data_IF_420128899202
#
_entry.id   IF_420128899202
#
_cell.length_a   1.000
_cell.length_b   1.000
_cell.length_c   1.000
_cell.angle_alpha   90.00
_cell.angle_beta   90.00
_cell.angle_gamma   90.00
#
_symmetry.space_group_name_H-M   'P 1'
#
loop_
_entity.id
_entity.type
_entity.pdbx_description
1 polymer ?
#
# COMPACT_ATOMS: atom_id res chain seq x y z
N UNK A 1 -6.31 31.15 13.70
CA UNK A 1 -6.52 29.64 13.97
C UNK A 1 -5.56 28.48 13.62
N UNK A 2 -4.82 28.64 14.58
CA UNK A 2 -3.59 27.15 14.32
C UNK A 2 -4.20 26.02 14.29
N UNK A 3 -4.67 25.18 13.30
CA UNK A 3 -5.24 23.98 12.91
C UNK A 3 -3.95 23.01 13.69
N UNK A 4 -4.13 22.49 14.36
CA UNK A 4 -3.17 21.33 14.93
C UNK A 4 -2.44 20.44 13.91
N UNK A 5 -1.28 20.52 13.48
CA UNK A 5 -0.92 19.39 12.22
C UNK A 5 -0.91 18.51 12.68
N UNK A 6 -1.57 17.33 12.95
CA UNK A 6 -1.72 15.68 13.48
C UNK A 6 -0.47 15.38 12.51
N UNK A 7 1.00 15.37 12.90
CA UNK A 7 1.77 14.62 12.09
C UNK A 7 1.57 13.37 11.87
N UNK A 8 1.48 13.35 10.48
CA UNK A 8 1.23 12.56 9.32
C UNK A 8 2.45 11.32 9.68
N UNK A 9 2.60 10.07 9.85
CA UNK A 9 3.66 9.01 9.76
C UNK A 9 3.83 7.92 8.76
N UNK A 10 4.90 7.50 8.67
CA UNK A 10 5.12 6.73 7.42
C UNK A 10 4.06 5.36 7.54
N UNK A 11 3.39 4.99 6.97
CA UNK A 11 2.03 4.28 6.77
C UNK A 11 2.58 2.34 6.51
N UNK A 12 4.29 2.67 6.79
CA UNK A 12 4.77 1.39 6.95
C UNK A 12 6.09 1.57 8.47
N UNK A 13 7.09 2.41 8.02
CA UNK A 13 8.23 2.95 9.23
C UNK A 13 7.46 3.36 9.94
N UNK A 14 6.16 4.05 10.54
CA UNK A 14 5.82 4.95 11.47
C UNK A 14 6.90 6.49 11.80
N UNK A 15 8.05 6.74 11.04
CA UNK A 15 8.86 8.05 10.75
C UNK A 15 7.88 9.15 10.53
N UNK A 16 8.09 10.35 11.38
CA UNK A 16 7.05 11.70 10.58
C UNK A 16 7.53 11.76 9.15
N UNK A 17 6.12 12.22 8.45
CA UNK A 17 6.12 12.44 7.00
C UNK A 17 6.27 14.17 7.32
N UNK A 18 7.46 14.83 6.99
CA UNK A 18 6.75 16.61 6.06
C UNK A 18 7.32 16.69 5.21
N UNK A 19 7.46 16.59 4.18
CA UNK A 19 7.18 16.43 2.11
C UNK A 19 6.01 16.30 2.21
N UNK A 20 5.10 17.31 1.24
CA UNK A 20 3.56 17.27 0.60
C UNK A 20 3.49 15.72 0.10
N UNK A 21 4.68 15.34 -0.95
CA UNK A 21 4.31 14.18 -1.31
C UNK A 21 4.27 13.07 -0.26
N UNK A 22 5.36 12.80 0.27
CA UNK A 22 5.51 11.63 1.33
C UNK A 22 3.76 12.05 2.15
N UNK A 23 3.68 12.79 2.70
CA UNK A 23 2.37 12.88 3.26
C UNK A 23 1.39 12.33 2.59
N UNK A 24 1.06 12.98 1.18
CA UNK A 24 0.00 12.54 0.15
C UNK A 24 0.13 10.92 0.34
N UNK A 25 0.95 10.86 -0.05
CA UNK A 25 1.19 8.86 -0.54
C UNK A 25 1.33 8.20 0.84
N UNK A 26 1.41 8.89 1.58
CA UNK A 26 2.12 8.25 3.38
C UNK A 26 3.04 7.12 3.02
N UNK A 27 4.00 7.73 2.57
CA UNK A 27 5.38 7.23 2.70
C UNK A 27 6.65 7.99 2.65
N UNK A 28 7.58 7.77 3.20
CA UNK A 28 8.63 8.16 3.26
C UNK A 28 9.74 7.88 2.20
N UNK A 29 10.97 8.14 2.16
CA UNK A 29 12.07 7.98 0.35
C UNK A 29 12.65 6.68 0.91
N UNK A 30 12.59 6.20 2.20
CA UNK A 30 13.54 5.19 2.55
C UNK A 30 12.58 3.82 2.02
N UNK A 31 11.33 4.31 2.60
CA UNK A 31 10.18 2.99 2.03
C UNK A 31 9.94 2.98 0.92
N UNK A 32 9.79 3.88 -0.28
CA UNK A 32 9.36 3.48 -1.51
C UNK A 32 10.61 3.41 -1.87
N UNK A 33 11.98 3.49 -2.13
CA UNK A 33 12.98 2.90 -2.14
C UNK A 33 12.92 1.69 -1.45
N UNK A 34 12.83 1.12 -0.89
CA UNK A 34 12.41 -0.40 0.14
C UNK A 34 11.61 -1.28 -0.80
N UNK A 35 10.51 -1.08 -0.93
CA UNK A 35 9.64 -1.17 -1.70
C UNK A 35 10.05 -1.75 -3.37
N UNK A 36 10.85 -0.74 -4.24
CA UNK A 36 11.23 -0.89 -5.65
C UNK A 36 12.25 -1.94 -5.41
N UNK A 37 12.66 -2.20 -4.61
CA UNK A 37 14.38 -3.30 -4.36
C UNK A 37 13.39 -4.76 -3.70
N UNK A 38 12.22 -4.52 -3.29
CA UNK A 38 11.62 -5.68 -2.41
C UNK A 38 10.74 -6.30 -3.57
N UNK A 39 10.12 -5.50 -4.58
CA UNK A 39 8.67 -6.13 -5.55
C UNK A 39 9.27 -7.35 -6.43
N UNK A 40 10.62 -6.85 -6.88
CA UNK A 40 10.98 -7.88 -7.96
C UNK A 40 11.11 -8.97 -7.36
N UNK A 41 11.71 -9.35 -6.28
CA UNK A 41 11.71 -10.62 -5.16
C UNK A 41 10.45 -11.38 -5.19
N UNK A 42 9.22 -10.46 -4.95
CA UNK A 42 8.29 -10.70 -4.14
C UNK A 42 7.72 -11.99 -4.55
N UNK A 43 7.38 -13.10 -4.38
CA UNK A 43 7.02 -14.47 -4.50
C UNK A 43 5.42 -14.62 -4.30
N UNK A 44 5.07 -15.56 -6.19
CA UNK A 44 3.43 -15.54 -6.31
C UNK A 44 2.85 -14.65 -6.73
N UNK A 45 3.13 -13.70 -7.53
CA UNK A 45 3.20 -12.51 -8.37
C UNK A 45 3.53 -12.78 -9.59
N UNK A 46 3.07 -12.12 -11.02
CA UNK A 46 3.47 -11.77 -12.05
C UNK A 46 4.10 -10.49 -11.90
N UNK A 47 4.92 -9.82 -12.80
CA UNK A 47 5.85 -9.00 -13.21
C UNK A 47 4.92 -7.88 -13.44
N UNK A 48 3.71 -8.16 -13.90
CA UNK A 48 2.47 -7.23 -14.02
C UNK A 48 1.66 -6.74 -12.74
N UNK A 49 1.50 -7.62 -11.79
CA UNK A 49 1.15 -7.19 -10.66
C UNK A 49 2.00 -6.65 -9.89
N UNK A 50 3.47 -6.75 -9.91
CA UNK A 50 4.64 -6.47 -9.08
C UNK A 50 4.29 -4.75 -9.47
N UNK A 51 4.14 -4.46 -10.86
CA UNK A 51 4.05 -3.34 -11.42
C UNK A 51 3.23 -2.18 -10.58
N UNK A 52 2.13 -2.56 -11.07
CA UNK A 52 0.56 -2.14 -10.75
C UNK A 52 0.65 -1.97 -8.90
N UNK A 53 1.14 -3.29 -8.07
CA UNK A 53 1.51 -2.56 -6.66
C UNK A 53 2.68 -1.71 -6.47
N UNK A 54 3.64 -1.44 -7.38
CA UNK A 54 4.09 -0.29 -6.99
C UNK A 54 3.31 1.08 -7.31
N UNK A 55 2.96 0.69 -8.08
CA UNK A 55 2.02 2.13 -9.04
C UNK A 55 0.89 2.74 -8.06
N UNK A 56 0.31 1.43 -7.22
CA UNK A 56 -0.59 2.17 -6.31
C UNK A 56 0.10 2.23 -5.20
N UNK A 57 1.50 2.04 -4.42
CA UNK A 57 1.60 3.01 -3.29
C UNK A 57 2.52 4.06 -3.95
N UNK A 58 2.74 4.64 -4.97
CA UNK A 58 3.05 5.82 -5.50
C UNK A 58 2.27 6.87 -5.80
N UNK A 59 0.73 6.03 -6.21
CA UNK A 59 0.06 7.14 -6.59
C UNK A 59 -0.81 7.31 -5.00
N UNK A 60 -0.22 6.59 -3.55
CA UNK A 60 -1.14 6.63 -2.39
C UNK A 60 -2.06 5.82 -2.43
N UNK A 61 -2.89 4.93 -3.34
CA UNK A 61 -4.15 4.23 -3.69
C UNK A 61 -4.03 2.97 -2.18
N UNK A 62 -3.78 3.48 -1.10
CA UNK A 62 -3.60 2.91 -0.07
C UNK A 62 -3.73 3.50 1.26
N UNK A 63 -5.20 3.13 2.52
CA UNK A 63 -5.14 3.62 3.23
C UNK A 63 -5.15 2.73 4.40
N UNK A 64 -4.66 2.88 5.65
CA UNK A 64 -4.65 1.52 6.71
C UNK A 64 -5.85 1.64 7.34
N UNK A 65 -6.93 0.25 7.54
CA UNK A 65 -7.99 0.20 8.59
C UNK A 65 -7.66 -0.53 9.60
N UNK A 66 -8.43 -0.63 10.72
CA UNK A 66 -8.27 -1.58 11.93
C UNK A 66 -7.18 -1.72 12.32
N UNK A 67 -5.87 -0.61 12.44
CA UNK A 67 -4.68 -0.61 13.03
C UNK A 67 -3.87 -1.22 12.05
N UNK A 68 -3.76 -1.13 11.30
CA UNK A 68 -2.85 -1.28 9.89
C UNK A 68 -3.09 -3.29 9.64
N UNK A 69 -3.91 -3.85 10.42
CA UNK A 69 -4.30 -5.16 10.32
C UNK A 69 -5.19 -5.25 8.89
N UNK A 70 -5.65 -4.43 8.01
CA UNK A 70 -6.56 -4.31 7.36
C UNK A 70 -5.98 -2.69 6.26
N UNK A 71 -6.36 -3.13 5.21
CA UNK A 71 -6.21 -2.15 4.16
C UNK A 71 -7.16 -1.57 2.76
N UNK A 72 -7.57 -0.13 2.97
CA UNK A 72 -8.14 0.42 1.87
C UNK A 72 -7.03 -0.02 0.67
N UNK A 73 -7.56 -0.29 -0.36
CA UNK A 73 -6.63 -0.82 -1.52
C UNK A 73 -7.31 -0.35 -3.00
N UNK A 74 -6.97 0.45 -3.90
CA UNK A 74 -7.59 1.31 -4.68
C UNK A 74 -7.80 0.31 -6.47
N UNK A 75 -8.86 0.23 -6.90
CA UNK A 75 -8.64 -0.42 -7.93
C UNK A 75 -8.35 0.31 -9.14
N UNK A 76 -8.45 0.50 -10.78
CA UNK A 76 -8.06 1.35 -11.74
C UNK A 76 -9.12 1.82 -12.26
N UNK A 77 -10.37 1.26 -11.59
CA UNK A 77 -11.51 2.33 -11.97
C UNK A 77 -12.18 3.21 -10.38
N UNK A 78 -11.03 3.16 -9.56
CA UNK A 78 -11.61 3.51 -8.06
C UNK A 78 -12.77 2.86 -7.40
N UNK A 79 -12.72 1.70 -7.85
CA UNK A 79 -13.41 0.37 -6.48
C UNK A 79 -12.49 0.29 -5.87
N UNK A 80 -12.94 0.18 -4.23
CA UNK A 80 -12.02 -0.02 -3.24
C UNK A 80 -11.99 -1.12 -2.74
N UNK A 81 -11.29 -1.71 -2.29
CA UNK A 81 -11.37 -3.30 -2.14
C UNK A 81 -10.33 -3.26 -0.40
N UNK A 82 -11.07 -3.94 0.31
CA UNK A 82 -10.35 -4.22 1.80
C UNK A 82 -9.30 -5.43 1.10
N UNK A 83 -8.07 -5.41 1.77
CA UNK A 83 -7.10 -6.22 1.71
C UNK A 83 -6.45 -6.64 3.17
N UNK A 84 -6.63 -7.55 3.40
CA UNK A 84 -5.24 -7.86 4.76
C UNK A 84 -3.91 -8.62 4.78
N UNK A 85 -3.07 -7.98 5.85
CA UNK A 85 -2.08 -8.42 5.37
C UNK A 85 -1.71 -10.13 5.34
N UNK A 86 -2.59 -10.63 5.49
CA UNK A 86 -2.73 -12.35 5.80
C UNK A 86 -3.06 -12.96 4.49
N UNK A 87 -3.09 -11.85 3.10
CA UNK A 87 -3.31 -12.37 1.53
C UNK A 87 -4.87 -12.25 1.08
N UNK A 88 -5.99 -12.36 1.89
CA UNK A 88 -7.33 -11.83 1.49
C UNK A 88 -7.58 -10.82 0.93
N UNK A 89 -8.49 -10.25 0.05
CA UNK A 89 -8.58 -9.12 -0.98
C UNK A 89 -10.17 -8.78 -1.20
N UNK A 90 -10.87 -8.39 -1.04
CA UNK A 90 -12.37 -8.45 -1.44
C UNK A 90 -12.60 -8.04 -3.41
N UNK A 91 -11.50 -7.75 -3.85
CA UNK A 91 -11.56 -7.49 -5.43
C UNK A 91 -11.32 -9.02 -5.78
N UNK A 92 -12.26 -9.34 -7.12
CA UNK A 92 -12.73 -10.55 -8.12
C UNK A 92 -11.24 -11.59 -7.86
N UNK A 93 -10.45 -11.20 -8.28
CA UNK A 93 -9.41 -11.94 -8.27
C UNK A 93 -9.03 -12.80 -6.43
N UNK A 94 -9.08 -11.70 -5.62
CA UNK A 94 -8.94 -12.47 -4.56
C UNK A 94 -9.96 -13.11 -3.79
N UNK A 95 -10.80 -12.78 -3.97
CA UNK A 95 -12.47 -13.69 -3.92
C UNK A 95 -12.24 -15.13 -4.36
N UNK A 96 -11.60 -15.44 -5.43
CA UNK A 96 -11.50 -16.57 -6.30
C UNK A 96 -10.57 -17.21 -5.58
N UNK A 97 -9.51 -16.47 -4.69
CA UNK A 97 -8.05 -17.08 -4.10
C UNK A 97 -7.28 -16.86 -4.75
N UNK A 98 -7.06 -15.81 -6.06
CA UNK A 98 -6.18 -15.88 -6.69
C UNK A 98 -5.06 -14.74 -6.66
N UNK A 99 -4.04 -14.40 -6.47
CA UNK A 99 -2.59 -13.58 -6.64
C UNK A 99 -3.58 -12.28 -6.87
N UNK A 100 -3.41 -10.98 -6.64
CA UNK A 100 -3.47 -9.41 -6.85
C UNK A 100 -2.91 -8.72 -6.53
N UNK A 101 -2.71 -7.49 -7.11
CA UNK A 101 -1.36 -6.19 -7.08
C UNK A 101 -1.94 -5.79 -5.70
N UNK A 102 -3.39 -5.37 -5.22
CA UNK A 102 -3.52 -5.54 -3.91
C UNK A 102 -2.82 -5.98 -2.52
N UNK A 103 -2.81 -7.46 -2.80
CA UNK A 103 -2.09 -8.06 -2.05
C UNK A 103 -0.82 -8.24 -1.77
N UNK A 104 -0.12 -7.76 -3.31
CA UNK A 104 1.36 -7.54 -3.27
C UNK A 104 1.34 -6.19 -2.88
N UNK A 105 1.20 -5.05 -2.65
CA UNK A 105 1.07 -3.93 -2.45
C UNK A 105 1.44 -3.89 -0.58
N UNK A 106 0.60 -5.21 -0.33
CA UNK A 106 -0.25 -4.54 1.53
C UNK A 106 1.16 -5.74 1.93
N UNK A 107 1.47 -6.71 1.18
CA UNK A 107 2.85 -7.34 1.58
C UNK A 107 4.26 -6.78 1.51
N UNK A 108 4.66 -5.89 0.34
CA UNK A 108 5.25 -4.84 0.71
C UNK A 108 5.33 -4.27 1.75
N UNK A 109 4.18 -3.37 2.27
CA UNK A 109 4.39 -2.59 3.49
C UNK A 109 4.48 -2.87 4.67
N UNK A 110 3.69 -4.64 5.03
CA UNK A 110 4.05 -5.57 5.95
C UNK A 110 5.59 -6.02 5.42
N UNK A 111 6.67 -6.56 4.99
CA UNK A 111 7.85 -7.00 5.42
C UNK A 111 8.83 -5.56 5.68
#
# INVERSE_FOLDING_TARGET
MDVPTSATFCLRCGRALTSPPSVATGFGPDCTRHFRRAAPVLPGFTPRQVEDALELLELGGIAPLRGRRVWLTVGHHGTTYRTASTGQCTCMAGIHGKPCYHVAAVRLIAA
#
